data_IF_806954876015
#
_entry.id   IF_806954876015
#
_cell.length_a   1.000
_cell.length_b   1.000
_cell.length_c   1.000
_cell.angle_alpha   90.00
_cell.angle_beta   90.00
_cell.angle_gamma   90.00
#
_symmetry.space_group_name_H-M   'P 1'
#
loop_
_entity.id
_entity.type
_entity.pdbx_description
1 polymer ?
#
# COMPACT_ATOMS: atom_id res chain seq x y z
N UNK A 1 4.19 -11.74 -77.86
CA UNK A 1 3.14 -11.64 -76.97
C UNK A 1 2.84 -13.21 -76.23
N UNK A 2 3.99 -13.47 -75.28
CA UNK A 2 4.50 -14.44 -74.10
C UNK A 2 4.92 -14.72 -73.16
N UNK A 3 5.95 -13.33 -72.57
CA UNK A 3 6.13 -12.97 -71.72
C UNK A 3 5.69 -12.25 -70.06
N UNK A 4 4.49 -12.05 -70.44
CA UNK A 4 3.38 -12.14 -69.05
C UNK A 4 3.21 -12.75 -68.35
N UNK A 5 3.16 -14.03 -68.58
CA UNK A 5 2.47 -14.96 -67.76
C UNK A 5 3.39 -15.95 -66.62
N UNK A 6 4.41 -15.45 -66.49
CA UNK A 6 5.36 -16.36 -65.38
C UNK A 6 5.61 -15.99 -64.24
N UNK A 7 4.84 -14.03 -63.95
CA UNK A 7 5.72 -13.49 -62.94
C UNK A 7 3.85 -13.65 -61.71
N UNK A 8 2.99 -13.95 -62.29
CA UNK A 8 2.17 -14.01 -61.39
C UNK A 8 1.67 -15.18 -60.46
N UNK A 9 2.54 -16.59 -60.63
CA UNK A 9 2.79 -17.53 -59.97
C UNK A 9 3.83 -17.21 -58.47
N UNK A 10 5.12 -16.58 -58.59
CA UNK A 10 5.66 -16.52 -58.02
C UNK A 10 5.01 -15.79 -56.74
N UNK A 11 4.31 -14.48 -56.85
CA UNK A 11 3.95 -13.93 -55.69
C UNK A 11 2.82 -14.48 -54.96
N UNK A 12 2.14 -15.49 -55.32
CA UNK A 12 0.97 -15.91 -54.65
C UNK A 12 1.91 -17.14 -53.73
N UNK A 13 2.99 -17.37 -53.95
CA UNK A 13 3.68 -18.95 -52.68
C UNK A 13 4.04 -17.46 -51.71
N UNK A 14 4.69 -16.53 -51.72
CA UNK A 14 5.33 -15.79 -50.47
C UNK A 14 4.07 -15.37 -49.15
N UNK A 15 3.00 -15.42 -49.63
CA UNK A 15 1.75 -15.16 -48.85
C UNK A 15 1.21 -16.08 -48.18
N UNK A 16 1.38 -17.63 -48.36
CA UNK A 16 1.24 -18.14 -47.39
C UNK A 16 2.88 -19.18 -46.67
N UNK A 17 3.81 -18.07 -46.15
CA UNK A 17 4.45 -18.24 -44.94
C UNK A 17 4.99 -17.19 -44.06
N UNK A 18 3.28 -16.31 -43.72
CA UNK A 18 3.60 -15.81 -42.60
C UNK A 18 2.13 -16.18 -41.57
N UNK A 19 2.45 -17.06 -41.18
CA UNK A 19 1.69 -17.70 -39.95
C UNK A 19 2.27 -18.21 -39.12
N UNK A 20 1.92 -17.56 -37.94
CA UNK A 20 2.56 -17.27 -36.79
C UNK A 20 2.60 -18.80 -36.47
N UNK A 21 3.78 -19.53 -36.06
CA UNK A 21 3.98 -20.85 -35.04
C UNK A 21 2.85 -21.02 -34.61
N UNK A 22 1.77 -21.49 -34.48
CA UNK A 22 0.92 -22.36 -33.39
C UNK A 22 1.43 -22.72 -32.06
N UNK A 23 1.48 -21.66 -31.39
CA UNK A 23 2.01 -22.27 -29.91
C UNK A 23 1.11 -23.18 -29.41
N UNK A 24 1.65 -24.97 -29.51
CA UNK A 24 0.78 -25.30 -28.47
C UNK A 24 1.19 -25.51 -27.20
N UNK A 25 0.29 -24.61 -26.83
CA UNK A 25 0.03 -24.68 -24.74
C UNK A 25 0.09 -25.71 -24.12
N UNK A 26 1.51 -26.75 -23.94
CA UNK A 26 1.44 -27.77 -23.59
C UNK A 26 0.47 -27.11 -22.23
N UNK A 27 -0.69 -27.94 -21.75
CA UNK A 27 -1.73 -27.73 -21.18
C UNK A 27 -1.40 -28.81 -19.69
N UNK A 28 0.14 -29.37 -19.25
CA UNK A 28 0.38 -30.64 -18.77
C UNK A 28 0.99 -29.25 -17.19
N UNK A 29 1.49 -28.30 -17.70
CA UNK A 29 1.71 -27.30 -16.52
C UNK A 29 0.46 -27.35 -15.75
N UNK A 30 -0.54 -26.73 -16.05
CA UNK A 30 -1.51 -26.32 -15.70
C UNK A 30 -2.34 -27.63 -14.84
N UNK A 31 -2.41 -28.47 -15.25
CA UNK A 31 -3.10 -29.64 -14.72
C UNK A 31 -2.11 -29.87 -13.65
N UNK A 32 -0.73 -30.44 -13.18
CA UNK A 32 0.04 -30.37 -12.33
C UNK A 32 0.07 -28.88 -11.44
N UNK A 33 -0.36 -28.13 -11.51
CA UNK A 33 -0.65 -27.50 -10.78
C UNK A 33 -1.91 -26.99 -9.82
N UNK A 34 -2.90 -27.51 -10.47
CA UNK A 34 -4.16 -27.41 -9.77
C UNK A 34 -4.02 -29.35 -9.03
N UNK A 35 -3.64 -30.34 -9.50
CA UNK A 35 -3.33 -31.32 -8.77
C UNK A 35 -2.27 -31.09 -7.74
N UNK A 36 -1.45 -30.53 -7.41
CA UNK A 36 -0.32 -30.38 -6.44
C UNK A 36 -1.01 -29.21 -5.48
N UNK A 37 -1.56 -27.81 -5.75
CA UNK A 37 -2.69 -27.02 -4.88
C UNK A 37 -3.75 -27.67 -4.11
N UNK A 38 -4.53 -28.41 -5.08
CA UNK A 38 -5.63 -29.81 -4.22
C UNK A 38 -4.68 -30.71 -3.10
N UNK A 39 -4.18 -31.12 -3.24
CA UNK A 39 -2.90 -32.15 -2.59
C UNK A 39 -2.51 -30.76 -1.35
N UNK A 40 -1.84 -29.97 -1.68
CA UNK A 40 -1.47 -28.99 -0.40
C UNK A 40 -2.81 -28.67 0.39
N UNK A 41 -3.83 -28.42 0.02
CA UNK A 41 -4.90 -28.20 0.11
C UNK A 41 -5.29 -29.23 1.54
N UNK A 42 -5.35 -30.31 1.01
CA UNK A 42 -6.26 -31.76 1.44
C UNK A 42 -5.49 -31.90 2.55
N UNK A 43 -3.82 -31.79 2.34
CA UNK A 43 -2.35 -32.07 3.47
C UNK A 43 -2.50 -30.94 4.86
N UNK A 44 -2.79 -29.87 4.24
CA UNK A 44 -2.88 -29.16 5.43
C UNK A 44 -4.16 -28.68 6.85
N UNK A 45 -5.02 -29.95 6.44
CA UNK A 45 -5.80 -30.05 7.50
C UNK A 45 -6.71 -28.85 8.20
N UNK A 46 -6.12 -27.53 7.14
CA UNK A 46 -6.69 -26.28 7.37
C UNK A 46 -8.69 -26.41 7.32
N UNK A 47 -9.08 -26.09 8.52
CA UNK A 47 -11.03 -25.68 8.18
C UNK A 47 -10.92 -24.16 8.07
N UNK A 48 -10.55 -23.99 6.79
CA UNK A 48 -10.85 -22.88 6.94
C UNK A 48 -11.88 -22.05 5.20
N UNK A 49 -12.49 -21.04 5.34
CA UNK A 49 -13.06 -20.55 3.93
C UNK A 49 -11.89 -20.23 3.23
N UNK A 50 -11.62 -20.75 1.80
CA UNK A 50 -10.76 -20.62 1.04
C UNK A 50 -11.27 -19.47 -0.01
N UNK A 51 -10.57 -18.61 -0.84
CA UNK A 51 -10.89 -17.85 -1.95
C UNK A 51 -9.37 -18.23 -2.92
N UNK A 52 -9.02 -19.16 -4.21
CA UNK A 52 -7.77 -19.19 -4.74
C UNK A 52 -8.18 -19.07 -6.06
N UNK A 53 -7.70 -17.81 -6.84
CA UNK A 53 -7.31 -17.15 -8.45
C UNK A 53 -6.02 -17.27 -8.72
N UNK A 54 -5.29 -18.34 -9.14
CA UNK A 54 -4.04 -18.04 -10.30
C UNK A 54 -4.54 -17.69 -11.73
N UNK A 55 -3.68 -16.32 -11.66
CA UNK A 55 -3.79 -15.84 -13.47
C UNK A 55 -2.21 -15.95 -13.43
N UNK A 56 -2.19 -16.41 -15.18
CA UNK A 56 -0.91 -16.00 -15.99
C UNK A 56 -1.18 -14.70 -16.15
N UNK A 57 0.07 -13.83 -15.83
CA UNK A 57 0.25 -12.51 -15.84
C UNK A 57 0.52 -12.11 -17.43
N UNK A 58 0.80 -13.04 -18.46
CA UNK A 58 1.50 -12.75 -19.77
C UNK A 58 0.11 -13.20 -20.61
N UNK A 59 -0.52 -14.08 -20.40
CA UNK A 59 -1.55 -14.88 -21.06
C UNK A 59 -2.86 -13.91 -20.73
N UNK A 60 -3.22 -13.59 -19.53
CA UNK A 60 -4.40 -13.08 -18.74
C UNK A 60 -5.45 -14.89 -18.21
N UNK A 61 -5.07 -15.91 -18.51
CA UNK A 61 -5.34 -17.41 -18.58
C UNK A 61 -5.60 -17.62 -17.00
N UNK A 62 -6.65 -18.58 -15.96
CA UNK A 62 -6.98 -18.54 -15.72
C UNK A 62 -6.38 -20.17 -14.71
N UNK A 63 -5.20 -20.90 -14.55
CA UNK A 63 -4.33 -21.60 -14.35
C UNK A 63 -5.06 -22.30 -12.65
N UNK A 64 -5.96 -21.93 -12.27
CA UNK A 64 -5.82 -22.18 -10.82
C UNK A 64 -7.65 -21.44 -10.47
N UNK A 65 -8.64 -21.88 -9.66
CA UNK A 65 -9.70 -21.26 -9.45
C UNK A 65 -10.41 -22.27 -8.84
N UNK A 66 -10.45 -21.86 -7.06
CA UNK A 66 -11.15 -22.59 -5.74
C UNK A 66 -12.07 -21.38 -5.49
N UNK A 67 -13.32 -21.43 -5.39
CA UNK A 67 -13.91 -20.22 -4.70
C UNK A 67 -13.94 -19.00 -4.82
N UNK A 68 -13.64 -18.40 -6.32
CA UNK A 68 -12.62 -17.48 -6.80
C UNK A 68 -13.58 -15.94 -6.70
N UNK A 69 -15.11 -16.81 -6.69
CA UNK A 69 -16.11 -15.39 -6.64
C UNK A 69 -17.08 -15.62 -5.19
N UNK A 70 -16.04 -16.23 -4.26
CA UNK A 70 -16.71 -16.18 -3.18
C UNK A 70 -16.65 -14.82 -2.42
N UNK A 71 -17.89 -14.17 -1.51
CA UNK A 71 -16.97 -12.63 -0.62
C UNK A 71 -16.70 -13.39 0.48
N UNK A 72 -15.54 -13.11 0.71
CA UNK A 72 -14.53 -13.16 2.26
C UNK A 72 -14.30 -11.86 2.49
N UNK A 73 -13.66 -11.48 4.24
CA UNK A 73 -13.58 -10.61 4.56
C UNK A 73 -12.29 -10.40 3.83
N UNK A 74 -11.85 -8.76 3.23
CA UNK A 74 -10.57 -8.81 2.93
C UNK A 74 -9.48 -8.55 4.15
N UNK A 75 -9.92 -7.63 5.10
CA UNK A 75 -9.45 -7.59 6.22
C UNK A 75 -8.01 -6.98 5.57
N UNK A 76 -6.85 -6.84 6.02
CA UNK A 76 -5.48 -6.02 5.77
C UNK A 76 -5.54 -6.31 4.41
N UNK A 77 -5.88 -7.01 3.47
CA UNK A 77 -5.64 -7.27 1.58
C UNK A 77 -6.63 -5.57 0.99
N UNK A 78 -7.17 -4.98 1.93
CA UNK A 78 -7.92 -3.44 1.58
C UNK A 78 -6.93 -2.52 1.18
N UNK A 79 -5.75 -2.66 1.84
CA UNK A 79 -4.25 -1.94 1.79
C UNK A 79 -4.02 -2.05 0.31
N UNK A 80 -3.84 -3.20 -0.26
CA UNK A 80 -3.29 -3.25 -1.89
C UNK A 80 -3.80 -2.20 -2.47
N UNK A 81 -5.92 -2.67 -2.57
CA UNK A 81 -6.56 -1.31 -3.49
C UNK A 81 -6.02 -0.04 -2.64
N UNK A 82 -5.76 0.38 -1.97
CA UNK A 82 -5.62 1.66 -1.12
C UNK A 82 -4.02 2.52 -1.75
N UNK A 83 -3.23 1.21 -1.32
CA UNK A 83 -2.15 1.48 -2.18
C UNK A 83 -1.91 1.87 -3.78
N UNK A 84 -2.86 1.07 -4.47
CA UNK A 84 -2.76 0.77 -5.96
C UNK A 84 -3.55 2.36 -6.60
N UNK A 85 -4.89 3.10 -5.83
CA UNK A 85 -5.25 4.01 -6.05
C UNK A 85 -4.16 5.17 -5.57
N UNK A 86 -3.28 4.93 -4.50
CA UNK A 86 -2.79 5.98 -4.35
C UNK A 86 -1.76 6.06 -5.72
N UNK A 87 -0.85 5.21 -6.14
CA UNK A 87 -0.05 5.08 -6.46
C UNK A 87 -0.55 5.82 -8.48
N UNK A 88 -1.82 5.16 -8.71
CA UNK A 88 -2.27 5.60 -9.51
C UNK A 88 -2.64 7.43 -9.69
N UNK A 89 -2.83 7.69 -8.44
CA UNK A 89 -3.56 9.25 -8.61
C UNK A 89 -2.40 9.64 -8.39
N UNK A 90 -1.71 10.00 -7.47
CA UNK A 90 -0.56 10.31 -6.58
C UNK A 90 0.82 10.28 -7.70
N UNK A 91 1.02 9.20 -8.32
CA UNK A 91 2.54 8.93 -8.65
C UNK A 91 3.48 8.56 -7.60
N UNK A 92 3.96 7.85 -8.18
CA UNK A 92 5.55 7.11 -7.63
C UNK A 92 6.52 7.95 -6.46
N UNK A 93 6.51 9.33 -7.33
CA UNK A 93 7.26 10.23 -7.02
C UNK A 93 6.54 11.70 -5.79
N UNK A 94 5.14 11.22 -5.58
CA UNK A 94 4.67 11.51 -4.26
C UNK A 94 5.78 12.03 -2.84
N UNK A 95 5.61 13.05 -2.39
CA UNK A 95 5.83 13.62 -1.22
C UNK A 95 5.79 14.03 -0.55
N UNK A 96 4.88 13.52 1.35
CA UNK A 96 4.09 14.49 2.20
C UNK A 96 4.93 15.46 2.38
N UNK A 97 4.41 16.58 2.63
CA UNK A 97 5.20 17.73 2.86
C UNK A 97 4.83 18.20 4.44
N UNK A 98 5.61 18.32 5.42
CA UNK A 98 5.01 19.04 6.17
C UNK A 98 5.90 20.75 6.62
N UNK A 99 4.93 21.63 6.76
CA UNK A 99 5.31 23.07 6.30
C UNK A 99 5.37 23.95 7.27
N UNK A 100 6.29 24.98 7.90
CA UNK A 100 6.88 26.05 8.30
C UNK A 100 6.22 26.81 8.20
N UNK A 101 5.12 27.94 8.21
CA UNK A 101 4.21 29.22 7.46
C UNK A 101 5.01 30.35 8.41
N UNK A 102 5.27 31.76 8.43
CA UNK A 102 5.47 32.69 9.19
C UNK A 102 4.45 33.69 8.85
N UNK A 103 3.87 34.47 10.01
CA UNK A 103 3.39 35.57 10.02
C UNK A 103 3.30 36.27 10.71
N UNK A 104 4.22 37.12 10.87
CA UNK A 104 4.85 38.29 11.77
C UNK A 104 5.89 37.36 12.48
N UNK A 105 5.78 37.38 13.81
CA UNK A 105 5.84 36.78 14.79
C UNK A 105 5.70 35.61 15.21
N UNK A 106 4.53 35.36 14.11
CA UNK A 106 3.52 33.55 14.14
C UNK A 106 3.91 32.81 13.37
N UNK A 107 4.17 31.62 14.07
CA UNK A 107 4.17 30.25 13.18
C UNK A 107 3.14 29.18 13.27
N UNK A 108 3.35 28.85 11.72
CA UNK A 108 2.01 28.19 11.55
C UNK A 108 2.58 26.64 11.15
N UNK A 109 2.54 25.71 11.67
CA UNK A 109 3.13 24.40 11.47
C UNK A 109 2.08 23.98 10.92
N UNK A 110 1.96 23.21 9.14
CA UNK A 110 1.06 22.66 8.94
C UNK A 110 1.23 21.23 8.49
N UNK A 111 0.57 20.70 8.91
CA UNK A 111 0.66 19.09 8.79
C UNK A 111 -0.04 18.63 7.17
N UNK A 112 0.96 17.56 6.80
CA UNK A 112 0.99 17.35 5.57
C UNK A 112 0.32 15.93 5.21
N UNK A 113 0.12 15.03 6.59
CA UNK A 113 -0.75 14.04 6.29
C UNK A 113 0.11 12.55 6.52
N UNK A 114 1.55 12.87 6.78
CA UNK A 114 2.58 11.95 6.68
C UNK A 114 2.44 10.91 7.96
N UNK A 115 2.45 9.34 7.84
CA UNK A 115 2.14 9.01 8.74
C UNK A 115 3.79 8.32 9.92
N UNK A 116 4.46 8.74 9.10
CA UNK A 116 6.05 8.74 9.59
C UNK A 116 6.88 9.80 9.98
N UNK A 117 6.49 10.90 10.31
CA UNK A 117 6.93 12.13 10.88
C UNK A 117 7.29 11.54 11.86
N UNK A 118 8.70 11.99 11.89
CA UNK A 118 9.34 11.60 13.46
C UNK A 118 9.78 12.69 14.05
N UNK A 119 9.66 12.76 15.27
CA UNK A 119 10.30 13.95 16.27
C UNK A 119 11.58 14.52 15.67
N UNK A 120 12.70 13.81 15.58
CA UNK A 120 13.89 14.39 14.88
C UNK A 120 13.78 14.92 13.47
N UNK A 121 12.93 14.47 12.95
CA UNK A 121 12.33 15.18 11.36
C UNK A 121 12.14 16.81 12.22
N UNK A 122 11.00 16.66 12.72
CA UNK A 122 10.26 18.50 13.38
C UNK A 122 11.42 18.54 13.99
N UNK A 123 12.36 18.42 14.99
CA UNK A 123 13.50 19.08 15.46
C UNK A 123 14.21 19.59 14.44
N UNK A 124 15.08 18.89 13.11
CA UNK A 124 15.67 19.22 12.50
C UNK A 124 14.86 20.32 11.32
N UNK A 125 13.46 20.75 11.27
CA UNK A 125 12.74 21.41 10.79
C UNK A 125 12.76 22.86 11.75
N UNK A 126 12.43 22.68 13.04
CA UNK A 126 12.45 24.20 13.86
C UNK A 126 13.78 24.32 14.13
N UNK A 127 15.22 23.67 13.85
CA UNK A 127 16.31 24.17 13.98
C UNK A 127 16.76 24.73 12.64
N UNK A 128 16.04 24.77 11.23
CA UNK A 128 16.39 25.34 10.55
C UNK A 128 15.47 26.65 10.27
N UNK A 129 14.08 26.18 10.75
CA UNK A 129 12.97 27.88 11.27
C UNK A 129 13.35 28.64 11.63
N UNK A 130 14.23 28.91 12.79
CA UNK A 130 14.21 29.62 13.41
C UNK A 130 16.04 30.23 13.39
N UNK A 131 16.22 29.81 12.95
CA UNK A 131 17.66 30.58 12.08
C UNK A 131 17.65 31.90 11.86
N UNK A 132 16.36 31.98 11.63
CA UNK A 132 16.44 33.78 10.74
C UNK A 132 14.54 34.53 12.15
N UNK A 133 14.61 33.85 13.04
CA UNK A 133 13.70 34.40 13.53
C UNK A 133 14.17 34.71 14.83
N UNK A 134 13.91 36.02 15.57
CA UNK A 134 14.47 36.39 16.86
C UNK A 134 13.60 36.02 17.95
N UNK A 135 12.12 36.32 17.51
CA UNK A 135 10.63 35.81 18.81
C UNK A 135 9.77 35.15 18.05
N UNK A 136 9.22 34.08 18.98
CA UNK A 136 8.20 33.51 17.86
C UNK A 136 6.88 33.96 19.29
N UNK A 137 5.92 34.44 19.12
CA UNK A 137 4.80 34.95 19.79
C UNK A 137 4.23 33.40 20.12
N UNK A 138 3.74 33.36 19.00
CA UNK A 138 2.47 31.92 19.28
C UNK A 138 2.98 31.07 17.61
N UNK A 139 2.95 29.57 18.21
CA UNK A 139 2.88 28.44 17.51
C UNK A 139 1.62 28.02 17.27
N UNK A 140 0.99 27.92 15.83
CA UNK A 140 -0.52 27.25 15.43
C UNK A 140 0.31 26.14 14.81
N UNK A 141 -0.76 25.50 15.14
CA UNK A 141 -1.19 24.01 14.14
C UNK A 141 -2.20 23.84 13.65
N UNK A 142 -1.87 23.38 12.09
CA UNK A 142 -3.11 23.57 11.15
C UNK A 142 -2.75 22.10 10.58
N UNK A 143 -3.84 21.28 10.93
CA UNK A 143 -4.40 19.92 10.65
C UNK A 143 -5.55 19.70 9.83
N UNK A 144 -6.32 21.02 8.89
CA UNK A 144 -7.20 21.67 7.90
C UNK A 144 -6.52 20.57 6.89
N UNK A 145 -5.58 19.65 6.46
CA UNK A 145 -5.74 18.41 5.38
C UNK A 145 -6.84 17.69 5.53
N UNK A 146 -6.97 17.04 6.71
CA UNK A 146 -7.94 16.00 7.27
C UNK A 146 -9.04 16.47 7.69
N UNK A 147 -10.07 15.93 8.05
CA UNK A 147 -11.09 16.25 9.26
C UNK A 147 -11.02 15.82 10.23
N UNK A 148 -12.27 16.50 10.96
CA UNK A 148 -11.67 16.45 12.62
C UNK A 148 -12.13 14.78 12.90
N UNK A 149 -12.40 13.96 12.45
CA UNK A 149 -12.49 12.48 12.67
C UNK A 149 -10.93 11.56 12.51
N UNK A 150 -10.81 11.51 14.40
CA UNK A 150 -9.19 11.01 13.80
C UNK A 150 -9.58 9.07 14.15
N UNK A 151 -10.56 8.87 14.08
CA UNK A 151 -11.06 7.28 14.21
C UNK A 151 -11.93 7.01 13.04
N UNK A 152 -11.37 6.21 11.89
CA UNK A 152 -12.43 5.23 10.92
C UNK A 152 -13.28 4.98 11.60
N UNK A 153 -14.57 4.82 11.05
CA UNK A 153 -15.95 4.55 10.66
C UNK A 153 -15.55 2.90 11.00
N UNK A 154 -16.40 2.06 12.21
CA UNK A 154 -16.08 0.62 12.59
C UNK A 154 -14.84 0.68 13.34
N UNK A 155 -14.48 1.03 13.91
CA UNK A 155 -12.86 1.42 14.93
C UNK A 155 -13.68 0.91 16.36
N UNK A 156 -13.76 -0.40 17.13
CA UNK A 156 -14.21 -0.61 18.08
C UNK A 156 -13.82 0.12 19.18
N UNK A 157 -14.30 0.55 20.16
CA UNK A 157 -14.37 1.40 21.20
C UNK A 157 -13.17 0.50 22.16
N UNK A 158 -13.09 -0.85 22.19
CA UNK A 158 -12.34 -1.72 23.09
C UNK A 158 -11.05 -2.30 22.18
N UNK A 159 -10.50 -1.45 20.90
CA UNK A 159 -8.99 -2.54 20.73
C UNK A 159 -7.97 -1.47 20.80
N UNK A 160 -8.62 -0.51 22.36
CA UNK A 160 -7.30 -0.38 23.05
C UNK A 160 -6.69 0.78 22.68
N UNK A 161 -5.59 1.09 23.67
CA UNK A 161 -4.23 2.22 23.19
C UNK A 161 -3.62 1.57 22.85
N UNK A 162 -3.19 0.78 21.75
CA UNK A 162 -2.13 0.37 20.82
C UNK A 162 -1.30 1.29 19.93
N UNK A 163 -0.65 1.08 19.23
CA UNK A 163 -0.17 1.85 18.22
C UNK A 163 -0.81 1.75 16.91
N UNK A 164 -1.91 0.65 16.82
CA UNK A 164 -2.54 -0.10 15.77
C UNK A 164 -3.94 0.62 15.32
N UNK A 165 -4.10 1.47 16.57
CA UNK A 165 -5.59 1.98 17.03
C UNK A 165 -5.17 3.33 17.17
N UNK A 166 -4.27 3.87 17.12
CA UNK A 166 -3.91 5.41 17.23
C UNK A 166 -4.67 6.38 16.47
N UNK A 167 -4.63 7.65 17.03
CA UNK A 167 -5.78 8.34 16.16
C UNK A 167 -5.01 8.79 14.80
N UNK A 168 -5.99 9.39 13.93
CA UNK A 168 -5.28 9.92 12.47
C UNK A 168 -5.50 11.15 12.47
N UNK A 169 -4.45 11.98 12.10
CA UNK A 169 -4.25 13.62 12.34
C UNK A 169 -3.59 13.91 10.75
N UNK A 170 -4.18 14.83 10.24
CA UNK A 170 -2.76 15.74 9.63
C UNK A 170 -1.06 15.52 10.05
N UNK A 171 -1.26 16.14 11.00
CA UNK A 171 0.01 16.25 11.65
C UNK A 171 0.26 15.07 12.99
N UNK A 172 0.78 14.27 11.99
CA UNK A 172 0.85 12.73 12.70
C UNK A 172 2.65 12.78 13.42
N UNK A 173 3.11 13.04 14.68
CA UNK A 173 4.01 12.24 15.19
C UNK A 173 4.34 11.42 15.93
N UNK A 174 5.20 10.03 15.29
CA UNK A 174 6.13 9.21 16.05
C UNK A 174 4.44 8.15 15.87
N UNK A 175 3.79 8.15 14.74
CA UNK A 175 2.13 7.64 14.56
C UNK A 175 1.37 7.70 16.04
N UNK A 176 1.07 8.73 16.44
CA UNK A 176 0.34 9.79 17.55
C UNK A 176 0.90 8.81 18.73
N UNK A 177 2.05 8.13 18.56
CA UNK A 177 1.96 7.35 19.84
C UNK A 177 2.83 7.54 20.74
N UNK A 178 2.54 7.61 22.02
CA UNK A 178 3.46 7.58 23.31
C UNK A 178 3.87 6.51 23.71
N UNK A 179 5.55 6.25 24.09
CA UNK A 179 6.05 5.05 24.68
C UNK A 179 6.34 5.11 25.78
N UNK A 180 5.94 3.94 26.67
CA UNK A 180 5.87 4.16 28.32
C UNK A 180 6.71 2.95 29.04
N UNK A 181 7.98 3.78 29.53
CA UNK A 181 9.15 2.61 30.21
C UNK A 181 8.51 2.22 31.74
N UNK A 182 8.29 0.93 31.95
CA UNK A 182 8.03 0.57 33.64
C UNK A 182 8.52 -0.13 34.14
N UNK A 183 9.68 1.05 34.80
CA UNK A 183 10.29 -0.04 36.02
C UNK A 183 9.91 -0.45 37.26
N UNK A 184 10.46 -1.34 37.98
CA UNK A 184 9.87 -1.51 38.84
C UNK A 184 10.90 -0.41 40.21
N UNK A 185 9.71 -0.16 41.21
CA UNK A 185 10.27 0.55 42.16
C UNK A 185 10.81 0.11 43.13
N UNK A 186 11.40 0.59 44.41
CA UNK A 186 11.53 -0.28 45.73
C UNK A 186 9.97 -1.11 46.64
N UNK A 187 10.73 -2.38 46.75
CA UNK A 187 9.33 -3.15 46.88
C UNK A 187 8.47 -2.54 48.20
N UNK A 188 7.43 -2.73 48.10
CA UNK A 188 6.09 -2.38 48.40
C UNK A 188 5.84 -0.74 47.85
N UNK A 189 6.87 -0.63 47.21
CA UNK A 189 6.41 1.17 46.65
C UNK A 189 6.23 1.12 45.20
N UNK A 190 5.57 2.50 44.20
CA UNK A 190 5.20 2.72 42.97
C UNK A 190 6.32 2.22 41.90
N UNK A 191 5.63 1.70 41.06
CA UNK A 191 6.29 1.39 39.68
C UNK A 191 7.00 3.40 39.23
N UNK A 192 8.28 3.17 38.67
CA UNK A 192 8.30 4.34 38.00
C UNK A 192 8.36 3.79 36.55
N UNK A 193 7.63 5.38 35.73
CA UNK A 193 7.26 5.53 34.69
C UNK A 193 8.25 6.57 33.51
N UNK A 194 9.28 5.89 33.33
CA UNK A 194 9.68 6.75 32.12
C UNK A 194 9.27 6.83 30.32
#
# INVERSE_FOLDING_TARGET
MQLFRQSSLLFLIWCISCSPPKTIYDNSGSFTIKKNINELISLSGLDANMGIKIVSLETGKTLYSLNSKKLLMPASNIKLYACAAALEELGSDYRFKTIVLQNGNNLILKGGGDPNLTIDQLDSLVKITIKNIDDVDTLFVDESLLDSFHYGQGWMWDEGSTKYSAPISALTINKNCVDFFVKPGKTGGKAIID
#
